data_IF_790325488566
#
_entry.id   IF_790325488566
#
_cell.length_a   1.000
_cell.length_b   1.000
_cell.length_c   1.000
_cell.angle_alpha   90.00
_cell.angle_beta   90.00
_cell.angle_gamma   90.00
#
_symmetry.space_group_name_H-M   'P 1'
#
loop_
_entity.id
_entity.type
_entity.pdbx_description
1 polymer ?
#
# COMPACT_ATOMS: atom_id res chain seq x y z
N UNK A 1 -14.97 -33.72 30.49
CA UNK A 1 -13.68 -32.91 31.34
C UNK A 1 -14.43 -31.61 30.55
N UNK A 2 -15.38 -30.97 31.55
CA UNK A 2 -15.88 -29.65 31.18
C UNK A 2 -14.67 -28.95 31.44
N UNK A 3 -14.06 -27.98 30.46
CA UNK A 3 -13.21 -26.63 31.01
C UNK A 3 -14.36 -26.16 32.01
N UNK A 4 -13.38 -25.41 33.16
CA UNK A 4 -13.54 -24.14 33.92
C UNK A 4 -13.74 -23.17 33.42
N UNK A 5 -14.72 -22.55 33.58
CA UNK A 5 -14.71 -20.61 33.29
C UNK A 5 -13.80 -19.98 33.04
N UNK A 6 -12.89 -20.34 33.91
CA UNK A 6 -11.75 -19.46 34.06
C UNK A 6 -10.74 -19.55 33.08
N UNK A 7 -10.55 -21.24 32.81
CA UNK A 7 -9.70 -21.83 31.77
C UNK A 7 -10.19 -21.35 30.37
N UNK A 8 -11.49 -21.42 30.00
CA UNK A 8 -12.21 -21.19 29.17
C UNK A 8 -11.69 -19.24 28.70
N UNK A 9 -12.44 -18.48 29.86
CA UNK A 9 -11.44 -17.03 29.40
C UNK A 9 -10.29 -16.89 29.63
N UNK A 10 -9.23 -17.56 30.06
CA UNK A 10 -7.97 -17.27 29.61
C UNK A 10 -7.57 -17.91 27.92
N UNK A 11 -8.21 -19.00 27.38
CA UNK A 11 -7.89 -19.40 26.43
C UNK A 11 -8.41 -18.13 25.24
N UNK A 12 -9.25 -17.84 25.58
CA UNK A 12 -10.22 -16.87 24.43
C UNK A 12 -9.53 -14.94 24.49
N UNK A 13 -8.97 -14.78 25.73
CA UNK A 13 -8.21 -13.66 25.84
C UNK A 13 -6.59 -14.33 25.08
N UNK A 14 -5.86 -15.17 25.32
CA UNK A 14 -4.91 -15.93 24.77
C UNK A 14 -5.19 -15.71 23.05
N UNK A 15 -6.39 -16.57 22.34
CA UNK A 15 -6.57 -16.09 21.58
C UNK A 15 -6.82 -14.60 20.67
N UNK A 16 -7.61 -13.54 21.43
CA UNK A 16 -7.43 -12.41 21.05
C UNK A 16 -6.59 -11.73 21.05
N UNK A 17 -5.27 -11.83 22.07
CA UNK A 17 -3.94 -11.57 21.94
C UNK A 17 -3.22 -11.50 20.59
N UNK A 18 -3.55 -13.15 20.20
CA UNK A 18 -2.83 -13.50 19.01
C UNK A 18 -3.26 -12.90 17.66
N UNK A 19 -4.92 -13.26 17.72
CA UNK A 19 -5.14 -12.27 16.48
C UNK A 19 -4.85 -10.82 16.73
N UNK A 20 -4.88 -10.11 17.47
CA UNK A 20 -4.19 -8.56 17.79
C UNK A 20 -2.84 -8.72 17.09
N UNK A 21 -2.04 -9.44 17.87
CA UNK A 21 -0.32 -9.37 16.96
C UNK A 21 -0.47 -9.49 15.62
N UNK A 22 -0.79 -10.90 15.48
CA UNK A 22 -0.89 -10.89 13.86
C UNK A 22 -1.81 -10.04 12.71
N UNK A 23 -2.86 -8.92 13.21
CA UNK A 23 -3.32 -7.85 12.40
C UNK A 23 -2.03 -6.77 12.80
N UNK A 24 -1.21 -6.95 13.77
CA UNK A 24 -0.34 -5.76 13.65
C UNK A 24 1.54 -5.98 12.94
N UNK A 25 1.12 -7.15 13.10
CA UNK A 25 2.50 -8.07 11.62
C UNK A 25 1.86 -7.68 10.62
N UNK A 26 0.58 -7.82 10.13
CA UNK A 26 -0.17 -7.66 8.58
C UNK A 26 0.18 -5.85 8.18
N UNK A 27 0.03 -5.75 9.26
CA UNK A 27 0.12 -3.73 9.23
C UNK A 27 0.91 -3.16 8.54
N UNK A 28 1.94 -3.99 9.88
CA UNK A 28 3.40 -3.54 9.74
C UNK A 28 4.10 -3.97 8.21
N UNK A 29 3.89 -4.72 7.49
CA UNK A 29 4.21 -5.25 6.05
C UNK A 29 3.19 -4.63 5.09
N UNK A 30 2.36 -4.50 5.21
CA UNK A 30 1.64 -3.75 4.17
C UNK A 30 2.24 -1.51 4.23
N UNK A 31 2.55 -1.77 5.51
CA UNK A 31 3.37 -0.04 5.45
C UNK A 31 4.67 -0.11 5.39
N UNK A 32 5.07 -1.48 5.19
CA UNK A 32 6.74 -1.50 4.87
C UNK A 32 6.67 -1.80 3.24
N UNK A 33 6.05 -2.26 2.62
CA UNK A 33 5.63 -2.49 1.35
C UNK A 33 5.13 -1.22 0.67
N UNK A 34 4.83 -0.07 0.95
CA UNK A 34 4.13 0.95 0.32
C UNK A 34 4.94 2.05 0.80
N UNK A 35 5.96 1.97 1.91
CA UNK A 35 6.97 2.86 1.85
C UNK A 35 8.22 2.73 1.51
N UNK A 36 8.43 1.40 0.91
CA UNK A 36 9.14 1.18 -0.23
C UNK A 36 9.05 1.52 -1.53
N UNK A 37 7.84 1.43 -1.70
CA UNK A 37 7.07 1.85 -3.03
C UNK A 37 7.72 3.38 -2.98
N UNK A 38 7.46 4.35 -2.26
CA UNK A 38 7.58 5.75 -2.24
C UNK A 38 9.29 5.90 -2.22
N UNK A 39 10.11 4.97 -1.72
CA UNK A 39 11.24 5.45 -1.62
C UNK A 39 12.03 5.92 -0.44
N UNK A 40 10.95 5.79 0.55
CA UNK A 40 11.03 6.56 2.32
C UNK A 40 11.01 5.44 3.08
N UNK A 41 11.41 4.28 2.71
CA UNK A 41 11.52 3.17 3.62
C UNK A 41 12.95 3.16 4.49
N UNK A 42 13.09 3.13 5.93
CA UNK A 42 13.84 3.03 7.19
C UNK A 42 14.14 2.33 7.76
N UNK A 43 15.02 1.11 8.02
CA UNK A 43 14.54 0.48 9.39
C UNK A 43 14.46 0.77 10.44
N UNK A 44 13.28 -0.01 11.30
CA UNK A 44 13.07 0.38 12.41
C UNK A 44 14.20 0.69 13.70
N UNK A 45 13.88 1.06 14.46
CA UNK A 45 15.15 1.13 15.47
C UNK A 45 14.68 -0.78 16.52
N UNK A 46 14.03 -1.00 16.48
CA UNK A 46 14.23 -2.49 16.97
C UNK A 46 12.71 -2.93 16.22
N UNK A 47 12.50 -4.06 16.48
CA UNK A 47 11.49 -4.95 15.89
C UNK A 47 10.47 -4.67 16.95
N UNK A 48 10.26 -4.61 18.27
CA UNK A 48 9.26 -4.11 18.51
C UNK A 48 8.48 -2.95 18.74
N UNK A 49 9.45 -1.80 17.98
CA UNK A 49 8.52 -0.22 17.47
C UNK A 49 8.65 -0.44 15.89
N UNK A 50 8.36 -1.49 15.29
CA UNK A 50 8.24 -1.66 13.80
C UNK A 50 7.14 -0.89 12.92
N UNK A 51 6.16 -1.19 13.94
CA UNK A 51 4.43 -0.91 13.07
C UNK A 51 4.19 0.28 13.67
N UNK A 52 4.91 0.78 14.90
CA UNK A 52 4.67 2.64 15.45
C UNK A 52 5.80 3.40 14.49
N UNK A 53 6.66 2.93 14.26
CA UNK A 53 7.69 3.94 13.45
C UNK A 53 7.32 3.71 11.56
N UNK A 54 6.80 2.63 11.56
CA UNK A 54 6.29 3.03 10.10
C UNK A 54 5.04 3.74 10.09
N UNK A 55 4.03 3.57 10.96
CA UNK A 55 3.00 4.59 11.50
C UNK A 55 3.50 6.06 11.50
N UNK A 56 3.97 6.20 12.59
CA UNK A 56 4.35 7.42 12.83
C UNK A 56 5.59 8.35 12.17
N UNK A 57 6.16 7.43 11.59
CA UNK A 57 7.73 8.39 11.60
C UNK A 57 7.92 8.27 9.85
N UNK A 58 7.44 6.86 9.14
CA UNK A 58 7.60 6.89 7.85
C UNK A 58 6.76 7.04 6.76
N UNK A 59 4.98 6.26 7.54
CA UNK A 59 4.27 6.85 6.37
C UNK A 59 4.10 8.37 6.49
N UNK A 60 4.44 9.37 7.30
CA UNK A 60 4.20 10.92 6.93
C UNK A 60 4.87 11.50 6.40
N UNK A 61 5.98 10.75 5.60
CA UNK A 61 7.06 11.30 4.82
C UNK A 61 6.26 11.61 2.96
N UNK A 62 5.48 10.24 3.02
CA UNK A 62 4.60 10.33 1.98
C UNK A 62 3.13 11.24 1.72
N UNK A 63 2.96 11.80 1.20
CA UNK A 63 1.91 12.92 0.92
C UNK A 63 0.42 12.51 0.74
N UNK A 64 -0.40 12.68 0.93
CA UNK A 64 -1.95 12.50 0.46
C UNK A 64 -1.79 12.64 -0.71
N UNK A 65 -1.48 13.71 -1.94
CA UNK A 65 -1.62 13.46 -2.74
C UNK A 65 -0.77 12.43 -3.61
N UNK A 66 0.50 12.11 -3.03
CA UNK A 66 1.21 11.02 -4.24
C UNK A 66 0.41 9.75 -3.89
N UNK A 67 -0.35 9.68 -2.72
CA UNK A 67 -0.77 8.32 -2.58
C UNK A 67 -2.74 8.13 -3.58
N UNK A 68 -2.59 9.32 -3.71
CA UNK A 68 -4.42 9.69 -4.65
C UNK A 68 -3.55 9.74 -6.29
N UNK A 69 -2.71 10.34 -6.30
CA UNK A 69 -2.28 10.22 -7.55
C UNK A 69 -1.90 8.89 -8.29
N UNK A 70 -1.37 8.05 -7.46
CA UNK A 70 -1.17 6.51 -8.00
C UNK A 70 -2.28 5.49 -7.48
N UNK A 71 -3.39 5.84 -7.12
CA UNK A 71 -4.60 5.17 -7.51
C UNK A 71 -5.34 5.89 -8.81
N UNK A 72 -5.10 7.88 -9.20
CA UNK A 72 -6.00 8.08 -9.98
C UNK A 72 -5.41 7.20 -11.21
N UNK A 73 -4.03 7.48 -11.49
CA UNK A 73 -3.32 6.69 -12.45
C UNK A 73 -3.62 5.44 -13.14
N UNK A 74 -4.63 4.46 -12.18
CA UNK A 74 -5.05 2.90 -12.48
C UNK A 74 -6.85 3.28 -12.29
N UNK A 75 -7.35 4.44 -12.32
CA UNK A 75 -8.87 4.75 -12.23
C UNK A 75 -9.45 4.05 -10.79
N UNK A 76 -8.51 3.81 -9.91
CA UNK A 76 -9.08 3.90 -8.81
C UNK A 76 -9.60 4.84 -8.21
N UNK A 77 -11.09 5.02 -7.52
CA UNK A 77 -12.13 6.22 -6.78
C UNK A 77 -11.28 6.50 -5.79
N UNK A 78 -10.83 7.58 -5.40
CA UNK A 78 -10.07 8.59 -3.71
C UNK A 78 -11.34 8.85 -3.33
N UNK A 79 -12.47 9.22 -3.61
CA UNK A 79 -13.30 10.36 -3.08
C UNK A 79 -14.07 9.97 -1.72
N UNK A 80 -13.88 10.86 -0.65
CA UNK A 80 -13.81 11.17 0.63
C UNK A 80 -13.38 9.47 1.27
N UNK A 81 -12.33 9.09 0.76
CA UNK A 81 -11.03 8.42 1.89
C UNK A 81 -10.12 9.24 2.55
N UNK A 82 -9.60 8.69 3.63
CA UNK A 82 -8.52 9.24 4.59
C UNK A 82 -7.33 8.54 3.89
N UNK A 83 -6.01 8.94 4.38
CA UNK A 83 -4.70 8.59 4.10
C UNK A 83 -4.56 7.19 4.27
N UNK A 84 -4.99 6.51 5.62
CA UNK A 84 -4.80 4.92 5.57
C UNK A 84 -5.68 3.94 4.67
N UNK A 85 -6.69 4.61 4.34
CA UNK A 85 -8.00 3.84 3.27
C UNK A 85 -7.22 3.92 2.22
N UNK A 86 -6.53 5.03 1.93
CA UNK A 86 -5.93 5.05 0.37
C UNK A 86 -4.35 4.41 0.31
N UNK A 87 -3.58 4.17 1.27
CA UNK A 87 -2.46 3.32 1.44
C UNK A 87 -2.81 2.00 1.45
N UNK A 88 -4.01 0.93 1.96
CA UNK A 88 -4.44 -0.11 2.04
C UNK A 88 -4.83 -0.30 0.22
N UNK A 89 -5.46 0.82 -0.21
CA UNK A 89 -5.74 0.50 -1.60
C UNK A 89 -4.59 0.49 -2.53
N UNK A 90 -3.34 1.00 -2.44
CA UNK A 90 -2.10 1.09 -2.78
C UNK A 90 -1.26 0.03 -2.72
N UNK A 91 -1.56 -0.44 -1.19
CA UNK A 91 -1.00 -2.07 -1.44
C UNK A 91 -1.41 -3.18 -1.99
N UNK A 92 -2.75 -3.20 -1.91
CA UNK A 92 -3.10 -4.20 -2.81
C UNK A 92 -3.26 -3.96 -4.33
N UNK A 93 -3.21 -2.50 -5.20
CA UNK A 93 -2.54 -2.39 -6.57
C UNK A 93 -1.01 -2.86 -6.39
N UNK A 94 -0.08 -2.74 -5.29
CA UNK A 94 0.90 -3.35 -5.09
C UNK A 94 1.17 -4.85 -5.56
N UNK A 95 0.33 -5.59 -4.83
CA UNK A 95 0.40 -7.07 -4.62
C UNK A 95 0.14 -7.63 -5.82
N UNK A 96 -1.03 -7.03 -6.55
CA UNK A 96 -1.89 -7.42 -8.26
C UNK A 96 -0.43 -7.28 -8.71
N UNK A 97 -0.16 -5.90 -9.45
CA UNK A 97 1.37 -5.68 -10.31
C UNK A 97 2.01 -6.93 -9.93
N UNK A 98 2.91 -7.35 -9.05
CA UNK A 98 3.48 -7.93 -8.48
C UNK A 98 3.23 -9.36 -8.63
N UNK A 99 1.74 -9.40 -8.60
CA UNK A 99 1.18 -11.30 -8.89
C UNK A 99 1.00 -11.59 -9.63
N UNK A 100 0.55 -10.77 -10.78
CA UNK A 100 0.12 -10.74 -12.17
C UNK A 100 1.39 -10.18 -13.33
N UNK A 101 1.91 -9.42 -13.34
CA UNK A 101 2.69 -8.86 -13.82
C UNK A 101 4.35 -9.14 -13.22
N UNK A 102 4.51 -9.13 -12.09
CA UNK A 102 5.84 -9.58 -11.90
C UNK A 102 6.65 -8.49 -11.65
N UNK A 103 7.65 -8.50 -10.58
CA UNK A 103 8.53 -7.04 -9.98
C UNK A 103 9.37 -6.36 -10.83
N UNK A 104 9.20 -6.71 -12.10
CA UNK A 104 9.73 -6.07 -12.99
C UNK A 104 8.90 -4.73 -13.96
N UNK A 105 7.74 -5.41 -14.51
CA UNK A 105 6.50 -4.57 -14.21
C UNK A 105 6.29 -3.96 -13.52
N UNK A 106 6.33 -3.98 -12.41
CA UNK A 106 5.89 -3.18 -11.37
C UNK A 106 6.72 -1.94 -11.21
N UNK A 107 7.91 -2.47 -10.81
CA UNK A 107 9.12 -1.28 -11.59
C UNK A 107 9.03 -0.49 -12.51
N UNK A 108 8.70 -0.87 -13.51
CA UNK A 108 8.39 0.11 -14.65
C UNK A 108 7.16 1.10 -14.55
N UNK A 109 6.29 0.57 -14.29
CA UNK A 109 5.11 1.27 -13.65
C UNK A 109 5.45 2.26 -13.01
N UNK A 110 6.15 1.87 -11.71
CA UNK A 110 6.59 2.98 -11.00
C UNK A 110 7.49 4.01 -11.67
N UNK A 111 8.16 3.90 -12.32
CA UNK A 111 9.21 5.02 -13.01
C UNK A 111 8.16 5.32 -14.11
N UNK A 112 7.37 4.65 -14.85
CA UNK A 112 6.31 6.09 -15.08
C UNK A 112 5.65 6.75 -14.75
N UNK A 113 4.98 6.47 -13.18
CA UNK A 113 4.77 7.73 -12.62
C UNK A 113 5.54 8.59 -12.13
N UNK A 114 6.48 8.34 -11.75
CA UNK A 114 7.85 9.58 -11.50
C UNK A 114 7.90 10.50 -12.82
N UNK A 115 7.57 9.81 -14.06
CA UNK A 115 7.80 10.34 -15.34
C UNK A 115 6.43 11.14 -15.41
N UNK A 116 5.33 11.07 -14.75
CA UNK A 116 4.40 11.43 -15.37
C UNK A 116 4.47 12.92 -14.32
N UNK A 117 4.80 12.86 -13.04
CA UNK A 117 5.55 14.01 -11.89
C UNK A 117 6.23 14.99 -12.96
N UNK A 118 7.37 14.50 -13.24
CA UNK A 118 8.16 15.55 -13.88
C UNK A 118 7.57 15.74 -14.91
N UNK A 119 7.08 15.42 -16.09
CA UNK A 119 5.70 15.93 -16.80
C UNK A 119 5.22 16.91 -17.12
N UNK A 120 3.95 16.57 -15.41
CA UNK A 120 3.42 17.66 -15.04
C UNK A 120 3.75 19.12 -15.10
N UNK A 121 4.73 18.98 -13.86
CA UNK A 121 6.09 19.71 -13.08
C UNK A 121 6.43 21.15 -14.46
N UNK A 122 6.47 20.33 -15.75
CA UNK A 122 7.13 21.19 -16.72
C UNK A 122 5.74 21.54 -17.48
N UNK A 123 4.78 21.40 -17.40
CA UNK A 123 3.01 21.61 -17.91
C UNK A 123 3.65 20.92 -19.66
N UNK A 124 4.67 19.53 -19.10
CA UNK A 124 4.58 18.52 -20.86
C UNK A 124 3.37 17.58 -21.07
N UNK A 125 2.12 18.43 -21.35
CA UNK A 125 0.62 17.57 -20.93
C UNK A 125 0.41 16.63 -21.73
N UNK A 126 0.83 16.30 -23.23
CA UNK A 126 0.98 15.23 -24.39
C UNK A 126 1.87 14.48 -23.28
N UNK A 127 2.70 14.72 -22.78
CA UNK A 127 4.36 13.37 -22.42
C UNK A 127 3.05 12.57 -21.21
N UNK A 128 2.82 14.01 -20.38
CA UNK A 128 2.29 13.38 -19.01
C UNK A 128 1.12 12.71 -19.59
N UNK A 129 0.42 12.75 -20.53
CA UNK A 129 -1.29 11.99 -20.83
C UNK A 129 -0.69 10.75 -21.51
N UNK A 130 0.10 10.30 -22.24
CA UNK A 130 1.29 9.62 -22.85
C UNK A 130 1.54 8.41 -22.04
N UNK A 131 2.15 9.11 -20.73
CA UNK A 131 2.60 7.67 -19.32
C UNK A 131 1.67 7.58 -18.57
N UNK A 132 0.62 7.92 -18.62
CA UNK A 132 -0.54 7.89 -18.06
C UNK A 132 -1.34 6.99 -18.52
N UNK A 133 -1.58 7.10 -19.69
CA UNK A 133 -2.39 5.98 -20.90
C UNK A 133 -1.61 4.63 -20.56
N UNK A 134 -0.11 4.73 -20.58
CA UNK A 134 0.36 3.73 -20.49
C UNK A 134 0.72 2.92 -19.20
N UNK A 135 0.27 3.69 -18.41
CA UNK A 135 0.28 2.88 -16.73
C UNK A 135 -1.10 1.93 -17.01
N UNK A 136 -2.32 3.26 -17.56
CA UNK A 136 -3.63 2.28 -17.92
C UNK A 136 -3.80 1.40 -18.48
N UNK A 137 -3.34 1.46 -20.10
CA UNK A 137 -3.54 0.31 -20.60
C UNK A 137 -2.93 -1.28 -19.81
N UNK A 138 -1.84 -0.96 -19.43
CA UNK A 138 -0.95 -1.94 -18.71
C UNK A 138 -2.01 -2.82 -17.13
N UNK A 139 -2.78 -1.89 -16.65
CA UNK A 139 -3.19 -2.08 -15.33
C UNK A 139 -4.70 -2.14 -15.76
N UNK A 140 -5.37 -1.80 -16.46
CA UNK A 140 -6.89 -2.01 -16.96
C UNK A 140 -6.98 -3.84 -17.35
N UNK A 141 -6.43 -4.37 -17.71
CA UNK A 141 -6.58 -5.96 -17.60
C UNK A 141 -6.51 -6.57 -16.80
N UNK A 142 -6.11 -5.89 -15.50
CA UNK A 142 -5.97 -6.36 -14.21
C UNK A 142 -7.23 -6.67 -13.08
N UNK A 143 -7.93 -5.56 -13.83
CA UNK A 143 -9.07 -4.96 -13.16
C UNK A 143 -10.40 -6.37 -13.21
N UNK A 144 -10.54 -7.08 -13.89
CA UNK A 144 -11.50 -7.77 -14.54
C UNK A 144 -10.79 -8.99 -13.24
N UNK A 145 -9.60 -9.33 -13.43
CA UNK A 145 -9.21 -10.53 -12.01
C UNK A 145 -9.55 -10.14 -10.38
N UNK A 146 -9.51 -9.28 -10.64
CA UNK A 146 -9.75 -7.96 -9.10
C UNK A 146 -11.36 -8.57 -8.42
N UNK A 147 -12.47 -9.00 -9.64
CA UNK A 147 -13.53 -9.52 -9.31
C UNK A 147 -14.36 -10.51 -8.69
#
# INVERSE_FOLDING_TARGET
YDMDEETEMKLRKEQEEEKERLRQEERAEMLQRVTQYYDVWEPAPSAKTRGLFLQNVILPKITFEQVQNTLKYRGVATDNMNKDELVELVNDVIEIEIEHLGLAKHRELKELEKSVEFFDQRGQARKSKKAKDEIWDTWDPLIEIKE
#
